data_IF_920631477527
#
_entry.id   IF_920631477527
#
_cell.length_a   1.000
_cell.length_b   1.000
_cell.length_c   1.000
_cell.angle_alpha   90.00
_cell.angle_beta   90.00
_cell.angle_gamma   90.00
#
_symmetry.space_group_name_H-M   'P 1'
#
loop_
_entity.id
_entity.type
_entity.pdbx_description
1 polymer ?
#
# COMPACT_ATOMS: atom_id res chain seq x y z
N UNK A 1 -35.33 49.97 9.60
CA UNK A 1 -34.52 50.69 10.68
C UNK A 1 -34.77 52.18 9.89
N UNK A 2 -35.62 53.41 10.71
CA UNK A 2 -35.29 54.47 10.65
C UNK A 2 -34.02 55.01 10.09
N UNK A 3 -34.10 55.75 8.82
CA UNK A 3 -32.85 56.80 8.48
C UNK A 3 -32.22 57.68 9.75
N UNK A 4 -33.12 58.45 10.56
CA UNK A 4 -32.87 58.98 11.32
C UNK A 4 -31.99 58.20 12.56
N UNK A 5 -32.30 57.01 12.88
CA UNK A 5 -31.41 56.00 13.58
C UNK A 5 -30.22 55.78 13.31
N UNK A 6 -30.21 55.18 12.19
CA UNK A 6 -28.52 55.55 11.68
C UNK A 6 -28.24 56.50 11.21
N UNK A 7 -28.38 57.66 11.22
CA UNK A 7 -27.73 58.70 11.37
C UNK A 7 -27.28 58.99 12.74
N UNK A 8 -27.25 58.82 13.68
CA UNK A 8 -27.59 59.25 15.11
C UNK A 8 -26.21 57.90 15.62
N UNK A 9 -26.29 56.62 14.74
CA UNK A 9 -25.41 55.78 14.88
C UNK A 9 -24.08 55.70 14.28
N UNK A 10 -24.23 56.88 12.88
CA UNK A 10 -22.99 57.08 12.29
C UNK A 10 -22.24 58.44 13.09
N UNK A 11 -23.11 59.10 13.51
CA UNK A 11 -22.57 60.43 14.33
C UNK A 11 -21.91 59.61 15.53
N UNK A 12 -22.42 58.88 16.28
CA UNK A 12 -21.63 58.59 17.80
C UNK A 12 -20.19 57.94 17.04
N UNK A 13 -19.79 57.55 15.80
CA UNK A 13 -18.64 57.18 15.33
C UNK A 13 -18.28 58.02 14.72
N UNK A 14 -18.15 59.28 14.72
CA UNK A 14 -17.68 60.44 14.08
C UNK A 14 -18.02 61.00 12.40
N UNK A 15 -18.65 60.11 12.23
CA UNK A 15 -19.06 60.55 10.72
C UNK A 15 -20.52 61.21 10.08
N UNK A 16 -20.34 62.07 10.04
CA UNK A 16 -21.29 63.30 10.24
C UNK A 16 -21.77 63.52 8.65
N UNK A 17 -21.31 63.22 7.41
CA UNK A 17 -21.63 63.82 6.15
C UNK A 17 -22.52 62.30 5.56
N UNK A 18 -23.37 62.44 5.14
CA UNK A 18 -23.94 61.50 4.26
C UNK A 18 -23.12 60.60 3.06
N UNK A 19 -21.63 61.64 2.68
CA UNK A 19 -20.67 61.09 1.69
C UNK A 19 -19.98 60.10 2.53
N UNK A 20 -19.51 60.66 3.94
CA UNK A 20 -19.08 59.44 4.60
C UNK A 20 -19.55 58.47 4.68
N UNK A 21 -21.00 58.54 5.31
CA UNK A 21 -21.73 57.31 6.01
C UNK A 21 -22.11 56.11 3.88
N UNK A 22 -21.78 57.17 2.99
CA UNK A 22 -21.64 55.91 1.94
C UNK A 22 -20.54 55.54 1.42
N UNK A 23 -19.62 56.05 2.02
CA UNK A 23 -17.95 55.51 2.11
C UNK A 23 -17.81 54.21 2.66
N UNK A 24 -18.78 54.70 4.19
CA UNK A 24 -18.37 53.61 5.37
C UNK A 24 -19.37 52.48 5.28
N UNK A 25 -20.66 52.58 4.67
CA UNK A 25 -21.37 51.58 4.08
C UNK A 25 -21.14 50.92 2.57
N UNK A 26 -19.62 51.01 2.35
CA UNK A 26 -19.53 51.07 0.90
C UNK A 26 -20.59 50.78 -0.23
N UNK A 27 -21.80 52.06 -0.56
CA UNK A 27 -22.59 52.30 -0.98
C UNK A 27 -22.47 53.45 -2.10
N UNK A 28 -23.52 54.03 -3.04
CA UNK A 28 -23.28 55.24 -3.60
C UNK A 28 -24.23 56.38 -2.45
N UNK A 29 -23.33 57.81 -2.76
CA UNK A 29 -24.46 58.87 -1.99
C UNK A 29 -25.61 59.14 -2.16
N UNK A 30 -25.74 58.65 -3.59
CA UNK A 30 -27.46 58.73 -4.10
C UNK A 30 -28.25 57.87 -3.33
N UNK A 31 -27.83 56.49 -3.25
CA UNK A 31 -28.20 55.55 -2.61
C UNK A 31 -28.87 55.95 -0.98
N UNK A 32 -27.60 56.43 0.08
CA UNK A 32 -27.91 57.17 1.26
C UNK A 32 -28.74 58.35 1.39
N UNK A 33 -28.90 59.14 -0.19
CA UNK A 33 -29.77 60.32 -0.09
C UNK A 33 -31.18 59.96 0.03
N UNK A 34 -31.31 59.22 -1.38
CA UNK A 34 -32.48 58.21 -1.36
C UNK A 34 -33.44 57.65 -0.02
N UNK A 35 -32.29 57.08 1.03
CA UNK A 35 -33.02 56.43 2.13
C UNK A 35 -33.29 57.59 3.27
N UNK A 36 -32.21 58.62 3.19
CA UNK A 36 -32.89 59.98 3.93
C UNK A 36 -33.81 60.55 3.71
N UNK A 37 -34.13 60.70 2.24
CA UNK A 37 -35.60 61.25 1.43
C UNK A 37 -36.86 60.34 2.05
N UNK A 38 -36.51 58.64 2.27
CA UNK A 38 -37.75 57.81 2.63
C UNK A 38 -37.73 57.42 4.01
N UNK A 39 -37.03 57.95 5.23
CA UNK A 39 -36.54 57.90 6.58
C UNK A 39 -36.53 56.27 6.47
N UNK A 40 -35.75 55.70 5.48
CA UNK A 40 -35.95 54.20 5.31
C UNK A 40 -34.80 53.46 4.94
N UNK A 41 -34.19 52.63 5.59
CA UNK A 41 -32.67 51.89 5.39
C UNK A 41 -32.90 50.62 4.78
N UNK A 42 -32.45 50.26 3.80
CA UNK A 42 -32.79 49.20 3.51
C UNK A 42 -32.17 47.57 4.53
N UNK A 43 -32.81 46.66 4.46
CA UNK A 43 -32.45 45.26 5.53
C UNK A 43 -30.94 44.70 6.01
N UNK A 44 -30.23 44.96 4.27
CA UNK A 44 -28.96 44.07 3.86
C UNK A 44 -27.97 45.06 4.60
N UNK A 45 -28.19 47.01 4.80
CA UNK A 45 -27.15 47.51 5.80
C UNK A 45 -27.57 47.36 7.48
N UNK A 46 -28.33 47.14 7.35
CA UNK A 46 -28.89 46.74 8.83
C UNK A 46 -28.26 45.46 9.21
N UNK A 47 -28.19 44.38 8.63
CA UNK A 47 -27.57 42.81 8.56
C UNK A 47 -26.10 43.19 8.81
N UNK A 48 -25.28 43.82 7.80
CA UNK A 48 -24.02 44.83 7.85
C UNK A 48 -23.18 45.17 8.87
N UNK A 49 -24.49 46.22 9.67
CA UNK A 49 -24.19 47.18 10.45
C UNK A 49 -24.04 45.90 11.92
N UNK A 50 -24.98 45.17 11.94
CA UNK A 50 -24.86 44.58 12.98
C UNK A 50 -23.56 43.29 13.49
N UNK A 51 -23.40 42.54 11.98
CA UNK A 51 -22.20 41.82 11.88
C UNK A 51 -20.79 42.40 12.14
N UNK A 52 -20.59 43.82 11.77
CA UNK A 52 -19.92 44.76 12.21
C UNK A 52 -19.70 45.37 13.55
N UNK A 53 -20.89 45.05 14.32
CA UNK A 53 -20.86 45.27 15.63
C UNK A 53 -19.89 44.70 16.51
N UNK A 54 -20.70 43.39 15.85
CA UNK A 54 -20.20 42.14 16.63
C UNK A 54 -18.42 41.79 16.90
N UNK A 55 -18.23 42.12 14.97
CA UNK A 55 -16.72 41.69 15.32
C UNK A 55 -15.62 43.09 15.63
N UNK A 56 -16.24 43.75 16.90
CA UNK A 56 -15.03 45.66 17.42
C UNK A 56 -14.55 45.02 18.79
N UNK A 57 -14.74 43.43 19.62
CA UNK A 57 -14.50 42.93 20.65
C UNK A 57 -13.11 42.54 20.59
N UNK A 58 -12.37 42.43 19.25
CA UNK A 58 -11.21 41.95 19.51
C UNK A 58 -9.79 42.88 19.11
N UNK A 59 -9.24 43.49 19.49
CA UNK A 59 -8.18 44.47 19.53
C UNK A 59 -6.77 43.92 18.77
N UNK A 60 -6.23 45.43 18.18
CA UNK A 60 -4.69 45.26 17.85
C UNK A 60 -4.65 45.13 16.27
N UNK A 61 -4.10 45.93 15.44
CA UNK A 61 -3.69 45.56 13.95
C UNK A 61 -2.46 45.84 13.70
N UNK A 62 -1.45 44.99 13.32
CA UNK A 62 -0.24 45.21 12.35
C UNK A 62 -0.75 44.42 10.82
N UNK A 63 -0.14 44.76 9.51
CA UNK A 63 -0.87 44.43 8.56
C UNK A 63 -0.39 42.75 7.96
N UNK A 64 -1.46 42.58 7.84
CA UNK A 64 -1.35 41.28 6.79
C UNK A 64 -1.73 41.32 5.74
N UNK A 65 -0.99 41.34 4.40
CA UNK A 65 -1.10 40.01 3.02
C UNK A 65 -2.68 39.60 3.31
N UNK A 66 -3.16 39.36 1.88
CA UNK A 66 -4.27 39.04 1.24
C UNK A 66 -4.60 37.47 1.92
N UNK A 67 -5.46 37.10 3.06
CA UNK A 67 -5.75 36.59 3.80
C UNK A 67 -7.37 35.86 3.28
N UNK A 68 -7.23 35.24 2.38
CA UNK A 68 -8.55 34.29 1.77
C UNK A 68 -9.32 34.40 3.30
N UNK A 69 -10.27 34.35 3.52
CA UNK A 69 -10.84 34.38 4.75
C UNK A 69 -11.55 32.90 4.88
N UNK A 70 -10.59 32.33 5.61
CA UNK A 70 -10.64 31.06 5.74
C UNK A 70 -11.06 30.85 6.80
N UNK A 71 -12.08 30.88 7.58
CA UNK A 71 -12.75 30.50 8.78
C UNK A 71 -13.74 29.93 8.95
N UNK A 72 -14.12 28.75 8.66
CA UNK A 72 -14.99 27.99 9.23
C UNK A 72 -13.79 26.79 9.72
N UNK A 73 -13.73 26.32 11.01
CA UNK A 73 -13.36 25.08 11.11
C UNK A 73 -13.93 23.94 10.34
N UNK A 74 -13.07 23.91 9.25
CA UNK A 74 -13.34 22.44 8.81
C UNK A 74 -12.54 21.29 9.16
N UNK A 75 -13.72 20.72 10.36
CA UNK A 75 -13.68 19.42 11.25
C UNK A 75 -14.16 19.18 9.56
N UNK A 76 -13.34 18.09 9.21
CA UNK A 76 -13.38 16.87 8.11
C UNK A 76 -14.60 16.35 8.72
N UNK A 77 -15.99 16.04 8.10
CA UNK A 77 -17.17 15.34 8.63
C UNK A 77 -16.74 14.33 8.06
N UNK A 78 -16.89 12.80 8.46
CA UNK A 78 -17.14 11.52 7.89
C UNK A 78 -18.03 11.50 6.69
N UNK A 79 -19.21 12.10 6.65
CA UNK A 79 -19.96 12.24 5.80
C UNK A 79 -19.66 12.79 4.69
N UNK A 80 -18.21 13.64 4.61
CA UNK A 80 -18.34 14.39 3.36
C UNK A 80 -16.92 13.29 2.74
N UNK A 81 -16.54 12.60 3.35
CA UNK A 81 -15.24 11.86 2.86
C UNK A 81 -16.32 10.79 2.00
N UNK A 82 -17.36 10.17 2.33
CA UNK A 82 -17.94 9.11 2.18
C UNK A 82 -18.74 9.54 1.00
N UNK A 83 -19.10 11.33 1.12
CA UNK A 83 -20.19 11.57 -0.33
C UNK A 83 -19.06 12.14 -1.08
N UNK A 84 -17.70 12.49 -1.20
CA UNK A 84 -16.43 12.69 -1.91
C UNK A 84 -16.07 11.02 -2.91
N UNK A 85 -16.17 10.00 -1.63
CA UNK A 85 -15.84 8.58 -2.74
C UNK A 85 -17.47 8.22 -3.62
N UNK A 86 -18.57 8.42 -2.93
CA UNK A 86 -19.71 8.12 -3.55
C UNK A 86 -19.69 9.05 -5.29
N UNK A 87 -19.46 10.43 -4.93
CA UNK A 87 -19.42 10.75 -6.38
C UNK A 87 -17.97 10.25 -7.16
N UNK A 88 -17.25 10.11 -7.18
CA UNK A 88 -15.73 9.39 -7.94
C UNK A 88 -16.05 8.23 -7.78
N UNK A 89 -17.20 7.23 -7.28
CA UNK A 89 -17.05 6.04 -7.35
C UNK A 89 -16.86 4.98 -8.57
N UNK A 90 -17.06 5.98 -9.89
CA UNK A 90 -16.87 5.24 -11.48
C UNK A 90 -15.42 5.30 -11.52
N UNK A 91 -14.88 5.99 -10.66
CA UNK A 91 -13.33 6.31 -11.18
C UNK A 91 -12.45 5.24 -9.93
N UNK A 92 -13.18 5.19 -8.75
CA UNK A 92 -12.02 3.72 -7.75
C UNK A 92 -12.94 2.47 -8.30
N UNK A 93 -13.95 2.31 -9.09
CA UNK A 93 -14.19 0.60 -9.34
C UNK A 93 -13.05 0.67 -11.01
N UNK A 94 -13.15 1.48 -11.88
CA UNK A 94 -12.58 1.42 -13.02
C UNK A 94 -11.00 1.30 -12.28
N UNK A 95 -10.07 2.45 -11.67
CA UNK A 95 -8.70 2.00 -11.32
C UNK A 95 -8.62 0.45 -10.62
N UNK A 96 -9.59 0.21 -9.80
CA UNK A 96 -9.64 -1.13 -9.31
C UNK A 96 -9.16 -2.61 -10.17
N UNK A 97 -9.88 -2.23 -11.28
CA UNK A 97 -10.64 -3.11 -12.27
C UNK A 97 -8.90 -3.24 -13.28
N UNK A 98 -8.63 -2.00 -13.37
CA UNK A 98 -7.35 -1.80 -14.06
C UNK A 98 -6.22 -2.42 -13.39
N UNK A 99 -6.45 -2.26 -12.02
CA UNK A 99 -4.95 -2.54 -11.15
C UNK A 99 -5.24 -4.53 -10.83
N UNK A 100 -6.08 -4.82 -10.75
CA UNK A 100 -6.56 -6.37 -11.05
C UNK A 100 -5.85 -6.75 -12.59
N UNK A 101 -6.70 -5.90 -13.55
CA UNK A 101 -6.22 -6.64 -15.14
C UNK A 101 -4.76 -6.73 -14.99
N UNK A 102 -3.84 -5.76 -14.46
CA UNK A 102 -2.19 -5.79 -14.65
C UNK A 102 -1.48 -6.84 -13.65
N UNK A 103 -2.15 -7.32 -12.25
CA UNK A 103 -1.98 -7.82 -11.57
C UNK A 103 -1.90 -9.50 -11.88
N UNK A 104 -3.31 -9.74 -12.75
CA UNK A 104 -3.63 -10.88 -13.42
C UNK A 104 -2.60 -11.11 -14.80
N UNK A 105 -2.67 -10.23 -15.47
CA UNK A 105 -1.29 -10.63 -16.68
C UNK A 105 -0.38 -10.70 -16.45
N UNK A 106 0.20 -10.07 -15.05
CA UNK A 106 1.80 -10.26 -14.89
C UNK A 106 2.09 -11.68 -14.37
N UNK A 107 0.76 -12.16 -13.42
CA UNK A 107 1.19 -13.40 -12.58
C UNK A 107 0.83 -14.85 -14.05
N UNK A 108 -0.26 -14.47 -14.93
CA UNK A 108 -0.62 -15.84 -16.21
C UNK A 108 0.39 -15.40 -17.09
N UNK A 109 1.35 -14.46 -17.21
CA UNK A 109 2.14 -14.39 -18.69
C UNK A 109 3.52 -14.14 -18.30
N UNK A 110 4.14 -13.52 -17.08
CA UNK A 110 4.97 -12.49 -16.90
C UNK A 110 5.94 -14.13 -15.77
N UNK A 111 5.07 -14.00 -14.64
CA UNK A 111 5.83 -15.03 -13.83
C UNK A 111 6.00 -16.30 -14.34
N UNK A 112 7.08 -16.76 -14.09
CA UNK A 112 7.25 -18.47 -14.10
C UNK A 112 7.17 -18.86 -13.07
N UNK A 113 5.80 -20.59 -12.77
CA UNK A 113 5.64 -20.90 -11.89
C UNK A 113 7.25 -22.20 -11.24
N UNK A 114 7.10 -21.58 -9.69
CA UNK A 114 8.36 -22.08 -9.57
C UNK A 114 7.81 -23.77 -8.33
N UNK A 115 8.17 -24.78 -9.13
CA UNK A 115 8.40 -26.15 -8.83
C UNK A 115 9.10 -26.63 -7.44
N UNK A 116 8.46 -26.55 -6.49
CA UNK A 116 9.63 -27.14 -5.65
C UNK A 116 8.90 -28.80 -4.98
N UNK A 117 10.47 -29.94 -5.24
CA UNK A 117 10.20 -31.36 -5.47
C UNK A 117 10.58 -31.44 -3.55
N UNK A 118 9.88 -32.31 -2.44
CA UNK A 118 10.61 -33.25 -1.49
C UNK A 118 10.65 -33.81 -1.58
N UNK A 119 11.57 -34.90 -0.99
CA UNK A 119 11.52 -36.20 -0.72
C UNK A 119 12.08 -36.86 0.64
N UNK A 120 11.00 -37.51 1.09
CA UNK A 120 11.72 -38.49 2.48
C UNK A 120 12.34 -39.23 2.13
N UNK A 121 13.55 -39.87 2.85
CA UNK A 121 14.21 -41.00 2.71
C UNK A 121 13.44 -41.50 4.01
N UNK A 122 13.39 -42.99 3.86
CA UNK A 122 13.04 -44.05 5.03
C UNK A 122 14.42 -44.69 4.95
N UNK A 123 14.87 -45.38 6.34
CA UNK A 123 15.33 -46.00 6.01
C UNK A 123 15.28 -47.30 6.50
N UNK A 124 15.59 -48.39 5.55
CA UNK A 124 15.48 -49.91 5.79
C UNK A 124 15.57 -50.54 6.99
N UNK A 125 14.60 -51.09 7.83
CA UNK A 125 15.03 -51.47 8.74
C UNK A 125 16.28 -52.38 9.11
N UNK A 126 17.30 -52.34 9.80
CA UNK A 126 18.08 -53.23 10.08
C UNK A 126 17.67 -54.71 9.93
N UNK A 127 18.15 -55.54 8.99
CA UNK A 127 18.28 -56.73 8.14
C UNK A 127 19.20 -57.53 9.72
N UNK A 128 19.57 -58.14 10.85
CA UNK A 128 20.33 -59.03 11.59
C UNK A 128 21.13 -59.63 10.34
N UNK A 129 22.44 -59.06 10.35
CA UNK A 129 23.50 -60.18 9.41
C UNK A 129 24.47 -58.76 8.58
N UNK A 130 24.15 -57.51 8.35
CA UNK A 130 24.69 -57.08 7.35
C UNK A 130 26.23 -56.18 8.46
N UNK A 131 26.11 -56.99 9.46
CA UNK A 131 27.39 -56.21 10.22
C UNK A 131 28.69 -56.69 9.56
N UNK A 132 28.82 -57.62 9.21
CA UNK A 132 30.57 -58.32 9.07
C UNK A 132 31.13 -57.75 7.87
N UNK A 133 30.77 -57.33 6.99
CA UNK A 133 31.35 -56.79 5.60
C UNK A 133 32.59 -55.89 5.82
N UNK A 134 32.59 -54.59 6.42
CA UNK A 134 33.45 -53.83 7.11
C UNK A 134 34.37 -54.25 7.85
N UNK A 135 33.96 -54.66 8.57
CA UNK A 135 35.44 -55.26 9.37
C UNK A 135 36.13 -56.43 8.70
N UNK A 136 35.95 -56.86 7.43
CA UNK A 136 37.00 -57.55 6.92
C UNK A 136 37.27 -56.74 5.96
N UNK A 137 36.86 -55.46 5.47
CA UNK A 137 37.22 -54.15 4.79
C UNK A 137 37.96 -53.42 5.39
N UNK A 138 38.04 -53.06 7.01
CA UNK A 138 38.93 -52.64 7.36
C UNK A 138 40.72 -52.92 7.96
N UNK A 139 40.42 -54.28 7.89
CA UNK A 139 41.20 -55.03 9.17
C UNK A 139 42.38 -55.25 7.04
N UNK A 140 42.01 -55.22 6.10
CA UNK A 140 42.80 -55.42 5.04
C UNK A 140 43.38 -53.99 5.00
N UNK A 141 43.08 -52.68 5.65
CA UNK A 141 43.72 -51.54 5.53
C UNK A 141 44.59 -51.49 7.55
N UNK A 142 44.34 -52.64 7.89
CA UNK A 142 45.42 -52.82 9.09
C UNK A 142 44.90 -52.18 10.24
N UNK A 143 43.46 -51.71 10.36
CA UNK A 143 42.46 -51.18 11.09
C UNK A 143 42.06 -52.08 12.09
N UNK A 144 41.94 -52.89 13.35
CA UNK A 144 41.59 -53.76 13.68
C UNK A 144 40.37 -53.04 14.56
N UNK A 145 39.32 -53.53 14.11
CA UNK A 145 37.76 -52.74 14.16
C UNK A 145 37.13 -54.04 15.29
N UNK A 146 37.05 -53.74 17.01
CA UNK A 146 36.61 -54.52 17.63
C UNK A 146 35.27 -54.57 17.52
N UNK A 147 34.95 -56.26 17.90
CA UNK A 147 33.62 -57.21 17.11
C UNK A 147 32.29 -56.36 17.57
N UNK A 148 32.27 -55.28 19.00
CA UNK A 148 31.75 -54.75 19.45
C UNK A 148 31.12 -53.60 18.65
N UNK A 149 31.93 -52.92 18.24
CA UNK A 149 31.72 -51.10 17.30
C UNK A 149 30.75 -51.62 15.91
N UNK A 150 29.50 -52.18 16.54
CA UNK A 150 28.55 -51.97 15.55
C UNK A 150 28.58 -50.92 14.32
N UNK A 151 29.73 -50.52 13.73
CA UNK A 151 29.25 -49.22 12.67
C UNK A 151 27.90 -49.70 11.51
N UNK A 152 26.92 -48.95 12.12
CA UNK A 152 25.30 -48.80 11.46
C UNK A 152 25.69 -47.99 9.96
N UNK A 153 25.84 -48.75 8.93
CA UNK A 153 25.80 -48.40 7.35
C UNK A 153 24.64 -47.68 7.27
N UNK A 154 23.73 -47.88 7.83
CA UNK A 154 22.62 -47.42 7.51
C UNK A 154 22.20 -46.14 8.66
N UNK A 155 23.19 -45.51 9.09
CA UNK A 155 22.93 -44.50 10.12
C UNK A 155 22.95 -43.22 9.25
N UNK A 156 21.71 -42.32 10.09
CA UNK A 156 21.22 -41.39 8.83
C UNK A 156 22.39 -40.19 8.47
N UNK A 157 23.51 -39.65 9.82
CA UNK A 157 24.56 -40.00 8.92
C UNK A 157 25.32 -39.25 8.23
N UNK A 158 25.37 -40.69 7.29
CA UNK A 158 26.60 -40.78 6.36
C UNK A 158 25.57 -40.44 4.90
N UNK A 159 24.06 -40.65 5.21
CA UNK A 159 23.18 -40.16 4.05
C UNK A 159 23.94 -38.52 2.93
N UNK A 160 23.95 -37.83 3.81
CA UNK A 160 24.44 -36.44 3.23
C UNK A 160 25.75 -36.97 2.42
N UNK A 161 26.76 -37.72 2.78
CA UNK A 161 28.02 -38.12 1.58
C UNK A 161 27.49 -38.81 0.52
N UNK A 162 27.02 -39.49 0.83
CA UNK A 162 26.52 -40.74 -0.30
C UNK A 162 25.67 -40.18 -1.28
N UNK A 163 24.72 -38.50 -0.90
CA UNK A 163 23.53 -37.63 -1.63
C UNK A 163 25.04 -36.65 -2.62
N UNK A 164 25.96 -36.65 -1.83
CA UNK A 164 27.20 -35.70 -2.32
C UNK A 164 28.41 -36.73 -3.70
N UNK A 165 27.91 -38.10 -3.14
CA UNK A 165 28.77 -38.96 -3.93
C UNK A 165 29.05 -38.82 -5.19
N UNK A 166 30.12 -38.86 -6.08
CA UNK A 166 30.12 -38.83 -7.60
C UNK A 166 29.28 -40.23 -7.69
N UNK A 167 29.73 -40.95 -7.07
CA UNK A 167 28.72 -42.27 -8.09
C UNK A 167 27.26 -42.36 -7.74
N UNK A 168 26.54 -41.58 -6.45
CA UNK A 168 25.09 -41.33 -6.95
C UNK A 168 24.78 -40.59 -7.70
N UNK A 169 25.47 -39.48 -8.04
CA UNK A 169 25.18 -38.73 -9.07
C UNK A 169 25.23 -39.01 -10.75
N UNK A 170 26.10 -39.60 -10.75
CA UNK A 170 26.39 -40.53 -12.41
C UNK A 170 25.27 -41.63 -12.27
N UNK A 171 24.62 -42.25 -11.47
CA UNK A 171 23.46 -43.39 -11.06
C UNK A 171 22.72 -42.74 -11.44
N UNK A 172 22.09 -41.15 -10.88
CA UNK A 172 20.86 -40.43 -11.08
C UNK A 172 21.17 -39.78 -12.21
N UNK A 173 22.17 -39.30 -12.91
CA UNK A 173 21.55 -38.67 -13.95
C UNK A 173 21.81 -39.89 -15.26
N UNK A 174 21.91 -41.17 -14.77
CA UNK A 174 21.64 -41.91 -15.93
C UNK A 174 19.80 -42.71 -15.97
N UNK A 175 19.18 -42.04 -14.90
CA UNK A 175 17.63 -42.50 -14.65
C UNK A 175 16.99 -41.58 -15.51
N UNK A 176 16.00 -42.68 -16.09
CA UNK A 176 14.62 -42.08 -17.02
C UNK A 176 14.08 -41.47 -16.05
N UNK A 177 13.35 -40.49 -16.42
CA UNK A 177 12.26 -39.40 -15.86
C UNK A 177 11.22 -39.14 -16.98
N UNK A 178 9.86 -39.36 -16.69
CA UNK A 178 8.68 -39.05 -17.57
C UNK A 178 8.36 -37.52 -17.46
N UNK A 179 8.26 -36.49 -18.62
CA UNK A 179 8.87 -34.84 -18.53
C UNK A 179 7.37 -34.41 -19.69
N UNK A 180 6.72 -33.65 -19.28
CA UNK A 180 5.51 -33.04 -20.10
C UNK A 180 5.90 -32.38 -20.53
N UNK A 181 6.84 -31.71 -20.87
CA UNK A 181 7.49 -30.92 -21.68
C UNK A 181 7.76 -31.46 -23.09
N UNK A 182 8.70 -33.15 -23.07
CA UNK A 182 9.06 -33.69 -24.23
C UNK A 182 8.24 -35.18 -24.51
N UNK A 183 6.64 -35.06 -24.29
CA UNK A 183 6.10 -36.13 -23.69
C UNK A 183 6.51 -37.65 -23.69
N UNK A 184 7.83 -37.87 -23.16
CA UNK A 184 8.44 -39.12 -23.43
C UNK A 184 9.22 -39.08 -22.35
N UNK A 185 9.42 -40.93 -22.02
CA UNK A 185 10.91 -40.75 -20.80
C UNK A 185 12.44 -40.42 -21.10
N UNK A 186 13.42 -39.63 -20.35
CA UNK A 186 14.22 -39.08 -20.96
C UNK A 186 15.37 -39.17 -19.88
N UNK A 187 16.31 -39.65 -19.85
CA UNK A 187 17.40 -39.80 -18.68
C UNK A 187 18.09 -37.78 -18.66
N UNK A 188 17.39 -37.95 -17.17
CA UNK A 188 17.97 -37.12 -15.87
C UNK A 188 19.56 -35.96 -16.91
N UNK A 189 20.41 -36.73 -17.41
CA UNK A 189 20.97 -36.22 -18.29
C UNK A 189 20.57 -35.48 -19.17
N UNK A 190 20.15 -35.94 -20.08
CA UNK A 190 19.28 -35.61 -21.41
C UNK A 190 18.56 -34.49 -21.01
N UNK A 191 17.61 -34.87 -20.09
CA UNK A 191 16.42 -33.51 -19.61
C UNK A 191 17.55 -32.39 -18.87
N UNK A 192 18.58 -32.43 -18.77
CA UNK A 192 19.52 -31.34 -18.43
C UNK A 192 20.41 -30.52 -19.42
N UNK A 193 20.44 -31.30 -19.97
CA UNK A 193 21.60 -30.91 -21.14
C UNK A 193 20.66 -30.32 -22.99
N UNK A 194 20.70 -31.79 -23.54
CA UNK A 194 20.45 -31.57 -24.69
C UNK A 194 18.66 -31.88 -24.97
N UNK A 195 18.31 -32.32 -24.03
CA UNK A 195 16.77 -32.40 -24.29
C UNK A 195 16.35 -34.08 -25.20
N UNK A 196 15.95 -33.62 -26.13
CA UNK A 196 15.05 -34.54 -27.62
C UNK A 196 16.42 -34.92 -28.81
N UNK A 197 17.50 -33.65 -28.40
CA UNK A 197 18.44 -34.07 -29.40
C UNK A 197 19.01 -35.37 -29.14
N UNK A 198 19.98 -35.55 -30.12
CA UNK A 198 21.30 -36.65 -29.91
C UNK A 198 22.21 -35.95 -29.34
N UNK A 199 22.95 -36.81 -28.37
CA UNK A 199 24.04 -36.33 -27.71
C UNK A 199 24.87 -35.72 -28.16
#
# INVERSE_FOLDING_TARGET
>A
MKFTKLEEFMSSRGITSLADIARALNTSPQAVSNWKARDQVPYHVIAKLNKSSNNLSGSYAEPQIYSSAYNGEKTISFSDILLNISEQLKVIIMSTFIAVFFTFTYIKFIEKPLYSSSATFLLAEKKPGLSGGMAGLASQFGVNIPQSIETDLSSPSLFPEILHSRKFAERIFEKYFYTLEYGKELSLLAILTYGDLPP
#
